data_IF_462579300922
#
_entry.id   IF_462579300922
#
_cell.length_a   1.000
_cell.length_b   1.000
_cell.length_c   1.000
_cell.angle_alpha   90.00
_cell.angle_beta   90.00
_cell.angle_gamma   90.00
#
_symmetry.space_group_name_H-M   'P 1'
#
loop_
_entity.id
_entity.type
_entity.pdbx_description
1 polymer ?
#
# COMPACT_ATOMS: atom_id res chain seq x y z
N UNK A 1 17.55 -35.38 -15.69
CA UNK A 1 17.86 -34.59 -14.90
C UNK A 1 16.84 -33.00 -14.36
N UNK A 2 15.76 -33.52 -13.02
CA UNK A 2 15.25 -32.70 -12.87
C UNK A 2 15.70 -31.66 -11.89
N UNK A 3 15.26 -30.32 -12.73
CA UNK A 3 16.38 -28.81 -12.01
C UNK A 3 15.30 -28.53 -11.14
N UNK A 4 15.14 -28.98 -9.80
CA UNK A 4 14.27 -28.31 -8.58
C UNK A 4 15.81 -27.34 -7.99
N UNK A 5 15.40 -26.26 -8.62
CA UNK A 5 15.94 -25.23 -7.95
C UNK A 5 14.91 -25.10 -6.65
N UNK A 6 15.91 -25.26 -5.87
CA UNK A 6 15.34 -24.90 -4.42
C UNK A 6 15.80 -24.13 -3.83
N UNK A 7 14.87 -22.99 -3.80
CA UNK A 7 14.81 -21.57 -3.71
C UNK A 7 15.11 -21.63 -1.91
N UNK A 8 15.85 -21.37 -1.21
CA UNK A 8 15.74 -21.35 0.23
C UNK A 8 14.99 -19.99 0.45
N UNK A 9 14.07 -20.03 1.74
CA UNK A 9 13.30 -18.99 2.48
C UNK A 9 13.75 -17.95 2.54
N UNK A 10 15.09 -17.69 2.69
CA UNK A 10 15.72 -16.66 2.98
C UNK A 10 16.37 -16.03 1.77
N UNK A 11 16.29 -16.72 0.91
CA UNK A 11 16.36 -16.36 -0.85
C UNK A 11 15.02 -15.68 -1.14
N UNK A 12 14.01 -16.23 -0.87
CA UNK A 12 12.79 -15.45 -1.47
C UNK A 12 12.55 -14.18 -0.77
N UNK A 13 12.69 -14.18 0.51
CA UNK A 13 12.33 -12.53 1.22
C UNK A 13 13.70 -12.17 0.77
N UNK A 14 14.98 -12.29 0.83
CA UNK A 14 15.71 -11.17 0.37
C UNK A 14 15.29 -10.79 -1.03
N UNK A 15 14.89 -11.65 -1.93
CA UNK A 15 14.54 -11.39 -3.19
C UNK A 15 13.21 -10.16 -2.76
N UNK A 16 12.16 -10.69 -1.94
CA UNK A 16 11.38 -9.56 -1.88
C UNK A 16 11.39 -8.43 -1.56
N UNK A 17 12.17 -8.30 -0.23
CA UNK A 17 12.95 -7.30 0.25
C UNK A 17 13.76 -6.60 -0.74
N UNK A 18 14.59 -6.55 -1.83
CA UNK A 18 15.45 -6.85 -2.94
C UNK A 18 14.25 -5.65 -3.88
N UNK A 19 13.97 -6.41 -4.21
CA UNK A 19 12.78 -6.51 -5.13
C UNK A 19 11.66 -5.07 -4.63
N UNK A 20 11.82 -4.62 -4.11
CA UNK A 20 10.89 -4.05 -3.54
C UNK A 20 11.49 -2.68 -3.48
N UNK A 21 12.97 -2.48 -2.80
CA UNK A 21 13.95 -1.64 -2.83
C UNK A 21 13.79 -0.95 -4.19
N UNK A 22 14.07 -1.84 -4.74
CA UNK A 22 14.28 -1.43 -6.52
C UNK A 22 12.94 -0.74 -7.36
N UNK A 23 12.10 -1.19 -6.69
CA UNK A 23 10.60 -1.09 -7.73
C UNK A 23 10.53 0.50 -7.34
N UNK A 24 10.37 0.85 -5.56
CA UNK A 24 10.03 2.29 -5.15
C UNK A 24 11.24 3.21 -5.99
N UNK A 25 12.35 2.78 -6.55
CA UNK A 25 13.45 3.44 -7.27
C UNK A 25 12.95 3.61 -8.95
N UNK A 26 12.45 2.43 -8.88
CA UNK A 26 12.12 2.59 -10.41
C UNK A 26 10.91 2.98 -10.81
N UNK A 27 9.56 3.16 -10.11
CA UNK A 27 8.69 4.03 -10.11
C UNK A 27 9.24 5.25 -10.21
N UNK A 28 9.64 6.06 -9.46
CA UNK A 28 10.59 7.04 -9.30
C UNK A 28 11.16 6.99 -11.14
N UNK A 29 11.83 6.40 -11.87
CA UNK A 29 12.82 6.27 -12.77
C UNK A 29 11.64 5.98 -13.87
N UNK A 30 10.15 5.56 -13.49
CA UNK A 30 9.65 5.27 -15.09
C UNK A 30 8.94 6.77 -15.38
N UNK A 31 8.75 7.25 -14.45
CA UNK A 31 8.12 8.58 -15.03
C UNK A 31 9.18 9.79 -15.16
N UNK A 32 10.10 9.86 -15.00
CA UNK A 32 11.49 10.40 -15.21
C UNK A 32 11.97 10.43 -16.83
N UNK A 33 12.01 8.91 -16.53
CA UNK A 33 12.45 8.43 -18.59
C UNK A 33 11.66 8.64 -19.07
N UNK A 34 10.21 8.84 -19.01
CA UNK A 34 9.44 8.90 -19.89
C UNK A 34 9.43 10.78 -20.58
N UNK A 35 9.36 11.62 -19.21
CA UNK A 35 9.12 12.66 -19.54
C UNK A 35 10.46 13.44 -19.73
N UNK A 36 11.66 12.54 -20.15
CA UNK A 36 13.12 12.62 -20.82
C UNK A 36 12.63 12.64 -22.19
N UNK A 37 11.70 11.46 -22.89
CA UNK A 37 11.38 11.17 -23.99
C UNK A 37 10.46 11.87 -25.03
N UNK A 38 9.64 12.60 -24.16
CA UNK A 38 8.58 13.35 -24.62
C UNK A 38 9.18 14.51 -24.37
N UNK A 39 10.17 15.04 -24.02
CA UNK A 39 11.26 16.04 -24.13
C UNK A 39 11.18 16.11 -25.61
N UNK A 40 11.95 14.93 -26.43
CA UNK A 40 12.91 15.06 -27.27
C UNK A 40 12.29 14.89 -28.74
N UNK A 41 10.49 14.63 -28.78
CA UNK A 41 10.03 14.58 -29.79
C UNK A 41 9.71 15.67 -30.14
N UNK A 42 9.41 16.84 -29.42
CA UNK A 42 8.33 17.98 -29.56
C UNK A 42 9.33 19.04 -30.24
N UNK A 43 10.30 18.64 -31.53
CA UNK A 43 10.57 20.06 -32.25
C UNK A 43 10.11 20.41 -32.93
N UNK A 44 8.90 20.80 -33.28
CA UNK A 44 8.13 21.35 -34.34
C UNK A 44 7.30 22.18 -34.00
N UNK A 45 7.00 22.51 -32.53
CA UNK A 45 6.46 23.63 -31.87
C UNK A 45 7.06 25.21 -32.04
N UNK A 46 6.15 26.24 -32.27
CA UNK A 46 6.33 27.51 -32.56
C UNK A 46 6.54 27.98 -31.41
N UNK A 47 6.25 27.52 -30.33
CA UNK A 47 5.52 28.19 -29.17
C UNK A 47 6.49 27.55 -27.97
N UNK A 48 7.59 27.64 -27.51
CA UNK A 48 8.31 27.31 -26.44
C UNK A 48 7.80 26.15 -25.53
N UNK A 49 8.34 24.95 -25.79
CA UNK A 49 7.78 23.44 -25.34
C UNK A 49 7.71 23.54 -23.83
N UNK A 50 6.70 23.55 -23.49
CA UNK A 50 6.44 23.86 -21.93
C UNK A 50 6.34 22.09 -21.28
N UNK A 51 7.54 21.42 -21.33
CA UNK A 51 7.44 19.97 -20.85
C UNK A 51 6.61 19.59 -19.65
N UNK A 52 5.19 19.05 -20.02
CA UNK A 52 4.19 18.60 -19.29
C UNK A 52 4.88 17.22 -18.57
N UNK A 53 5.17 17.02 -17.20
CA UNK A 53 5.38 15.96 -16.99
C UNK A 53 5.05 14.38 -17.35
N UNK A 54 5.46 13.38 -16.93
CA UNK A 54 4.26 12.29 -17.51
C UNK A 54 3.18 12.16 -16.66
N UNK A 55 2.06 12.41 -17.06
CA UNK A 55 1.49 11.21 -18.60
C UNK A 55 1.09 12.83 -19.84
N UNK A 56 1.92 13.51 -19.96
CA UNK A 56 1.57 14.73 -21.04
C UNK A 56 0.07 15.29 -20.30
N UNK A 57 0.15 15.98 -21.80
CA UNK A 57 -1.09 16.26 -21.68
C UNK A 57 -2.28 15.87 -23.37
N UNK A 58 -0.93 15.01 -24.24
CA UNK A 58 -1.67 14.17 -25.28
C UNK A 58 -2.62 13.31 -25.57
N UNK A 59 -2.72 13.06 -24.48
CA UNK A 59 -4.06 11.88 -24.07
C UNK A 59 -5.39 12.50 -23.34
N UNK A 60 -5.69 13.95 -23.09
CA UNK A 60 -6.54 14.43 -22.96
C UNK A 60 -7.15 15.03 -24.41
N UNK A 61 -6.10 15.32 -25.18
CA UNK A 61 -6.97 15.27 -26.57
C UNK A 61 -7.28 14.21 -27.07
N UNK A 62 -6.53 12.98 -26.88
CA UNK A 62 -7.39 11.72 -27.28
C UNK A 62 -8.73 11.69 -27.15
N UNK A 63 -9.00 12.21 -25.68
CA UNK A 63 -10.33 12.05 -25.37
C UNK A 63 -11.12 13.26 -25.36
N UNK A 64 -10.90 14.09 -25.46
CA UNK A 64 -11.56 15.32 -26.54
C UNK A 64 -11.67 15.03 -27.93
N UNK A 65 -11.19 14.18 -28.53
CA UNK A 65 -11.22 14.05 -29.62
C UNK A 65 -12.32 12.89 -30.25
N UNK A 66 -12.92 12.43 -29.32
CA UNK A 66 -14.29 11.19 -29.52
C UNK A 66 -15.65 11.88 -29.26
N UNK A 67 -15.95 12.77 -30.39
CA UNK A 67 -17.11 13.27 -30.97
C UNK A 67 -18.58 13.68 -30.37
N UNK A 68 -18.38 13.38 -28.93
CA UNK A 68 -19.64 13.59 -28.34
C UNK A 68 -19.76 14.16 -26.77
N UNK A 69 -18.00 14.56 -26.45
CA UNK A 69 -17.77 14.53 -25.37
C UNK A 69 -17.85 15.91 -24.35
N UNK A 70 -18.05 17.01 -25.14
CA UNK A 70 -18.25 18.27 -24.30
C UNK A 70 -19.57 18.21 -23.24
N UNK A 71 -18.51 18.77 -22.15
CA UNK A 71 -19.47 18.92 -20.74
C UNK A 71 -19.94 20.19 -20.66
N UNK A 72 -20.81 20.67 -20.28
CA UNK A 72 -21.56 22.10 -19.51
C UNK A 72 -22.42 22.18 -18.15
N UNK A 73 -21.48 22.48 -17.72
CA UNK A 73 -22.04 23.13 -16.42
C UNK A 73 -22.84 23.86 -16.07
N UNK A 74 -23.89 23.67 -15.07
CA UNK A 74 -24.90 24.31 -14.15
C UNK A 74 -24.72 25.89 -14.62
N UNK A 75 -23.63 26.40 -14.59
CA UNK A 75 -22.99 28.05 -14.98
C UNK A 75 -22.65 28.02 -15.83
N UNK A 76 -22.96 27.12 -16.91
CA UNK A 76 -22.99 27.51 -18.35
C UNK A 76 -21.42 27.17 -19.10
N UNK A 77 -20.55 26.94 -18.43
CA UNK A 77 -19.02 26.77 -18.28
C UNK A 77 -19.12 25.64 -19.44
N UNK A 78 -17.89 25.53 -20.63
CA UNK A 78 -17.83 24.37 -21.08
C UNK A 78 -16.86 24.17 -21.51
N UNK A 79 -16.50 22.37 -21.29
CA UNK A 79 -15.34 21.63 -21.19
C UNK A 79 -14.90 20.96 -22.35
N UNK A 80 -14.32 20.69 -23.19
CA UNK A 80 -14.01 20.04 -24.32
C UNK A 80 -14.11 17.96 -23.52
N UNK A 81 -14.12 18.17 -22.33
CA UNK A 81 -14.20 16.47 -21.84
C UNK A 81 -14.36 16.81 -20.23
N UNK A 82 -14.69 15.41 -19.33
CA UNK A 82 -15.20 15.36 -17.86
C UNK A 82 -13.65 15.67 -17.68
N UNK A 83 -12.57 15.06 -18.51
CA UNK A 83 -11.15 15.04 -17.36
C UNK A 83 -10.57 16.35 -17.87
N UNK A 84 -10.70 17.39 -19.07
CA UNK A 84 -10.50 18.51 -19.00
C UNK A 84 -11.38 19.40 -17.90
N UNK A 85 -11.94 19.13 -17.89
CA UNK A 85 -13.01 19.87 -16.30
C UNK A 85 -12.39 19.42 -14.97
N UNK A 86 -11.94 18.17 -14.93
CA UNK A 86 -11.45 17.52 -13.45
C UNK A 86 -9.53 18.47 -13.26
N UNK A 87 -9.31 19.08 -14.70
CA UNK A 87 -7.86 19.28 -15.16
C UNK A 87 -8.32 20.97 -14.51
N UNK A 88 -9.35 21.74 -14.87
CA UNK A 88 -9.87 22.95 -15.58
C UNK A 88 -9.18 23.59 -16.52
N UNK A 89 -8.35 22.42 -17.33
CA UNK A 89 -8.12 23.10 -18.92
C UNK A 89 -6.35 23.47 -18.77
N UNK A 90 -5.54 23.13 -17.09
CA UNK A 90 -4.45 23.19 -16.75
C UNK A 90 -3.79 22.21 -16.57
N UNK A 91 -3.49 21.36 -17.17
CA UNK A 91 -2.70 20.24 -16.68
C UNK A 91 -1.36 20.30 -15.97
N UNK A 92 -0.57 21.54 -16.23
CA UNK A 92 0.52 22.06 -16.26
C UNK A 92 0.92 22.17 -14.22
N UNK A 93 -0.58 23.24 -14.10
CA UNK A 93 -0.62 23.62 -12.92
C UNK A 93 -0.62 22.31 -11.48
N UNK A 94 -1.04 21.43 -11.80
CA UNK A 94 -1.11 20.33 -10.49
C UNK A 94 -0.15 19.23 -11.61
N UNK A 95 0.66 18.61 -11.15
CA UNK A 95 1.20 17.30 -12.04
C UNK A 95 0.73 16.16 -11.66
N UNK A 96 0.43 16.49 -9.79
CA UNK A 96 -0.04 14.82 -9.25
C UNK A 96 -1.55 14.61 -9.74
N UNK A 97 -2.28 15.89 -9.73
CA UNK A 97 -3.93 15.90 -10.34
C UNK A 97 -3.81 15.20 -11.61
N UNK A 98 -2.97 16.19 -12.12
CA UNK A 98 -3.11 15.04 -14.00
C UNK A 98 -2.62 13.91 -13.52
N UNK A 99 -1.71 12.93 -13.43
CA UNK A 99 -1.65 11.86 -12.97
C UNK A 99 -2.61 10.95 -12.48
N UNK A 100 -3.48 11.12 -11.65
CA UNK A 100 -4.92 10.91 -10.91
C UNK A 100 -5.66 11.00 -12.36
N UNK A 101 -5.77 11.92 -12.43
CA UNK A 101 -7.01 12.12 -13.65
C UNK A 101 -6.76 10.79 -14.84
N UNK A 102 -5.15 10.93 -15.59
CA UNK A 102 -4.56 10.07 -16.32
C UNK A 102 -5.18 8.42 -15.68
N UNK A 103 -4.84 7.84 -14.31
CA UNK A 103 -4.65 6.76 -13.92
C UNK A 103 -6.42 6.71 -14.07
N UNK A 104 -7.15 7.91 -13.33
CA UNK A 104 -8.74 7.40 -13.23
C UNK A 104 -9.81 7.09 -14.78
N UNK A 105 -8.67 7.94 -15.87
CA UNK A 105 -9.28 7.47 -17.09
C UNK A 105 -8.87 5.84 -17.20
N UNK A 106 -8.01 5.09 -17.23
CA UNK A 106 -8.35 3.97 -17.15
C UNK A 106 -9.32 2.81 -16.77
N UNK A 107 -9.66 3.29 -15.64
CA UNK A 107 -10.57 2.65 -14.80
C UNK A 107 -12.68 3.35 -15.20
N UNK A 108 -12.68 4.37 -15.40
CA UNK A 108 -13.66 5.22 -15.59
C UNK A 108 -13.54 6.42 -17.16
N UNK A 109 -14.72 5.79 -17.95
CA UNK A 109 -14.76 6.42 -19.31
C UNK A 109 -14.95 7.77 -18.97
N UNK A 110 -15.01 8.98 -20.24
CA UNK A 110 -15.89 10.25 -20.01
C UNK A 110 -16.72 10.28 -19.64
N UNK A 111 -17.76 9.98 -20.17
CA UNK A 111 -19.39 9.31 -19.90
C UNK A 111 -19.43 9.27 -18.72
N UNK A 112 -18.43 8.14 -17.66
CA UNK A 112 -18.38 7.92 -16.40
C UNK A 112 -18.30 9.08 -15.51
N UNK A 113 -17.44 9.53 -15.92
CA UNK A 113 -16.44 10.54 -15.04
C UNK A 113 -17.45 12.32 -15.11
N UNK A 114 -18.24 12.24 -16.44
CA UNK A 114 -19.37 13.45 -16.89
C UNK A 114 -20.52 13.67 -16.12
N UNK A 115 -21.29 11.98 -15.75
CA UNK A 115 -22.14 11.72 -14.54
C UNK A 115 -21.90 11.98 -13.67
N UNK A 116 -20.52 11.93 -12.76
CA UNK A 116 -20.88 12.05 -11.61
C UNK A 116 -20.53 13.84 -11.26
N UNK A 117 -19.85 14.36 -12.47
CA UNK A 117 -19.25 15.41 -12.25
C UNK A 117 -20.77 16.53 -12.39
N UNK A 118 -21.78 16.25 -13.31
CA UNK A 118 -23.27 16.64 -13.48
C UNK A 118 -24.36 16.14 -12.31
N UNK A 119 -24.21 14.69 -11.63
CA UNK A 119 -24.97 14.30 -10.58
C UNK A 119 -24.98 15.16 -8.89
N UNK A 120 -23.49 14.95 -9.04
CA UNK A 120 -22.77 15.85 -7.58
C UNK A 120 -22.81 17.87 -8.18
N UNK A 121 -23.00 17.91 -9.23
CA UNK A 121 -22.56 19.97 -9.54
C UNK A 121 -21.38 19.75 -8.96
N UNK A 122 -20.55 19.25 -9.29
CA UNK A 122 -18.81 19.69 -8.64
C UNK A 122 -18.22 18.84 -9.27
N UNK A 123 -17.38 19.39 -9.70
CA UNK A 123 -15.71 19.07 -10.60
C UNK A 123 -14.96 18.09 -9.05
N UNK A 124 -14.69 19.06 -8.42
CA UNK A 124 -14.02 18.52 -7.04
C UNK A 124 -14.38 16.97 -6.59
N UNK A 125 -15.46 17.40 -6.06
CA UNK A 125 -16.34 15.92 -5.07
C UNK A 125 -16.14 15.15 -6.55
N UNK A 126 -16.10 15.19 -7.90
CA UNK A 126 -16.36 14.15 -8.67
C UNK A 126 -15.09 13.26 -8.45
N UNK A 127 -13.86 14.54 -8.74
CA UNK A 127 -12.37 14.00 -8.47
C UNK A 127 -12.15 13.08 -7.41
N UNK A 128 -12.39 13.11 -6.71
CA UNK A 128 -11.81 12.67 -5.07
C UNK A 128 -12.72 10.99 -4.95
N UNK A 129 -14.39 11.07 -5.86
CA UNK A 129 -14.91 9.82 -5.61
C UNK A 129 -14.51 9.01 -6.80
N UNK A 130 -14.32 9.32 -7.80
CA UNK A 130 -13.06 8.81 -8.52
C UNK A 130 -11.90 8.13 -8.39
N UNK A 131 -11.05 8.93 -7.39
CA UNK A 131 -9.97 8.37 -6.49
C UNK A 131 -10.33 7.30 -6.18
N UNK A 132 -11.29 7.83 -5.10
CA UNK A 132 -12.04 6.68 -4.07
C UNK A 132 -11.96 5.18 -4.49
N UNK A 133 -12.73 5.44 -5.93
CA UNK A 133 -13.53 4.20 -6.66
C UNK A 133 -12.27 3.52 -7.08
N UNK A 134 -11.28 4.59 -7.78
CA UNK A 134 -9.69 3.53 -8.20
C UNK A 134 -8.97 2.84 -7.26
N UNK A 135 -9.00 3.85 -6.12
CA UNK A 135 -8.19 3.55 -4.88
C UNK A 135 -8.48 1.97 -4.45
N UNK A 136 -10.18 1.80 -4.14
CA UNK A 136 -10.92 0.39 -3.59
C UNK A 136 -10.45 -0.12 -4.53
N UNK A 137 -10.51 0.22 -6.04
CA UNK A 137 -10.75 -0.71 -6.87
C UNK A 137 -8.96 -2.25 -6.63
N UNK A 138 -8.06 -0.98 -6.50
CA UNK A 138 -6.70 -1.48 -6.80
C UNK A 138 -6.56 -2.22 -5.43
N UNK A 139 -7.32 -1.78 -4.21
CA UNK A 139 -6.67 -2.32 -2.92
C UNK A 139 -7.44 -3.50 -3.00
N UNK A 140 -8.34 -3.77 -3.22
CA UNK A 140 -8.77 -5.37 -3.83
C UNK A 140 -8.40 -5.99 -4.97
N UNK A 141 -7.60 -5.42 -5.49
CA UNK A 141 -6.58 -6.29 -6.53
C UNK A 141 -5.51 -6.94 -5.55
N UNK A 142 -5.34 -5.82 -4.72
CA UNK A 142 -3.55 -6.17 -4.31
C UNK A 142 -3.86 -7.20 -3.24
N UNK A 143 -5.37 -7.27 -2.47
CA UNK A 143 -5.87 -8.03 -1.61
C UNK A 143 -5.41 -9.02 -2.09
N UNK A 144 -6.84 -9.34 -2.73
CA UNK A 144 -6.70 -10.85 -3.34
C UNK A 144 -5.85 -11.54 -3.82
N UNK A 145 -4.77 -10.70 -4.87
CA UNK A 145 -3.97 -10.83 -5.48
C UNK A 145 -2.64 -11.28 -4.69
N UNK A 146 -2.12 -10.60 -3.53
CA UNK A 146 -1.36 -11.15 -2.61
C UNK A 146 -1.76 -12.32 -1.69
N UNK A 147 -3.13 -12.33 -1.23
CA UNK A 147 -3.36 -13.21 -0.35
C UNK A 147 -3.89 -14.65 -0.75
N UNK A 148 -4.10 -14.53 -2.46
CA UNK A 148 -3.86 -15.87 -2.95
C UNK A 148 -2.74 -16.49 -3.45
N UNK A 149 -1.48 -15.83 -3.75
CA UNK A 149 -0.55 -15.87 -3.65
C UNK A 149 0.28 -16.70 -2.47
N UNK A 150 0.15 -16.11 -1.63
CA UNK A 150 0.51 -16.06 -0.40
C UNK A 150 -0.15 -17.55 0.18
N UNK A 151 -1.59 -17.61 0.18
CA UNK A 151 -2.21 -18.54 0.60
C UNK A 151 -2.44 -19.97 -0.50
N UNK A 152 -1.57 -20.30 -1.88
CA UNK A 152 -1.01 -21.09 -2.58
C UNK A 152 0.06 -21.64 -1.49
N UNK A 153 0.97 -20.76 -1.39
CA UNK A 153 2.18 -20.83 -1.30
C UNK A 153 2.25 -21.73 0.00
N UNK A 154 1.31 -20.89 1.42
CA UNK A 154 1.33 -21.24 2.35
C UNK A 154 0.47 -23.38 2.40
N UNK A 155 -0.01 -23.20 1.98
CA UNK A 155 -1.20 -24.08 2.26
C UNK A 155 -1.10 -25.44 1.00
N UNK A 156 -0.89 -25.15 -0.06
CA UNK A 156 -1.07 -25.86 -1.76
C UNK A 156 0.53 -26.32 -2.34
N UNK A 157 1.14 -25.27 -2.11
CA UNK A 157 2.86 -25.77 -2.87
C UNK A 157 3.77 -26.47 -1.88
N UNK A 158 3.80 -27.92 -2.70
CA UNK A 158 4.52 -29.10 -1.93
C UNK A 158 5.58 -28.52 -0.67
N UNK A 159 6.05 -26.78 -0.93
CA UNK A 159 7.07 -26.54 0.38
C UNK A 159 6.18 -26.47 1.72
N UNK A 160 4.86 -26.47 1.78
CA UNK A 160 4.26 -26.64 3.10
C UNK A 160 3.90 -27.76 3.77
N UNK A 161 4.19 -29.00 2.85
CA UNK A 161 3.87 -30.19 3.65
C UNK A 161 4.58 -30.58 5.17
N UNK A 162 5.85 -30.25 5.02
CA UNK A 162 6.86 -30.57 5.87
C UNK A 162 6.32 -30.08 7.35
N UNK A 163 5.75 -28.42 7.52
CA UNK A 163 5.15 -27.81 8.19
C UNK A 163 3.59 -28.23 8.73
N UNK A 164 2.88 -29.01 7.70
CA UNK A 164 1.46 -29.07 8.08
C UNK A 164 1.36 -31.02 8.00
N UNK A 165 2.14 -31.55 7.40
CA UNK A 165 2.17 -33.18 7.59
C UNK A 165 3.30 -33.99 8.51
N UNK A 166 4.73 -33.13 8.37
CA UNK A 166 5.86 -33.78 9.45
C UNK A 166 5.45 -33.36 10.84
N UNK A 167 5.23 -31.92 10.61
CA UNK A 167 5.63 -30.95 11.93
C UNK A 167 3.65 -31.06 12.69
N UNK A 168 2.89 -31.57 11.78
CA UNK A 168 1.25 -31.99 12.32
C UNK A 168 0.22 -30.45 12.83
N UNK A 169 0.94 -29.44 11.99
CA UNK A 169 0.42 -28.32 12.48
C UNK A 169 -1.06 -28.06 11.42
N UNK A 170 -2.43 -27.87 12.11
CA UNK A 170 -3.62 -27.76 11.47
C UNK A 170 -3.34 -26.61 10.93
N UNK A 171 -4.17 -26.84 9.39
CA UNK A 171 -5.09 -26.17 8.46
C UNK A 171 -5.91 -25.05 8.90
N UNK A 172 -5.80 -23.77 8.25
CA UNK A 172 -6.82 -23.05 8.64
C UNK A 172 -8.65 -23.60 7.88
N UNK A 173 -9.68 -23.46 8.68
CA UNK A 173 -11.06 -24.00 8.14
C UNK A 173 -11.26 -22.92 7.40
N UNK A 174 -11.78 -23.45 6.63
CA UNK A 174 -12.93 -22.51 5.41
C UNK A 174 -14.00 -21.41 6.02
N UNK A 175 -14.44 -21.59 7.16
CA UNK A 175 -15.09 -20.76 7.96
C UNK A 175 -14.28 -19.47 8.62
N UNK A 176 -12.71 -19.93 8.93
CA UNK A 176 -11.78 -18.64 9.12
C UNK A 176 -11.65 -17.84 8.33
N UNK A 177 -11.21 -18.57 6.91
CA UNK A 177 -10.93 -17.75 5.86
C UNK A 177 -12.16 -16.63 5.50
N UNK A 178 -13.07 -17.11 5.75
CA UNK A 178 -14.15 -16.46 5.12
C UNK A 178 -14.62 -15.14 5.90
N UNK A 179 -14.74 -15.74 7.25
CA UNK A 179 -15.17 -14.61 8.37
C UNK A 179 -13.70 -13.45 7.97
N UNK A 180 -12.37 -13.85 7.86
CA UNK A 180 -11.30 -12.93 7.45
C UNK A 180 -11.58 -12.22 6.43
N UNK A 181 -12.19 -12.88 5.08
CA UNK A 181 -12.48 -12.21 4.02
C UNK A 181 -13.86 -11.11 3.92
N UNK A 182 -14.63 -11.35 4.95
CA UNK A 182 -15.70 -10.64 5.18
C UNK A 182 -15.64 -9.38 5.64
N UNK A 183 -14.46 -9.61 6.93
CA UNK A 183 -13.99 -8.36 7.66
C UNK A 183 -13.38 -8.02 7.06
N UNK A 184 -11.91 -8.30 6.17
CA UNK A 184 -11.11 -7.42 5.20
C UNK A 184 -11.98 -6.41 3.90
N UNK A 185 -13.31 -7.01 4.01
CA UNK A 185 -13.70 -5.97 2.91
C UNK A 185 -14.51 -4.93 3.63
N UNK A 186 -15.11 -5.22 4.75
CA UNK A 186 -15.61 -4.25 6.09
C UNK A 186 -14.91 -3.28 6.22
N UNK A 187 -13.45 -3.67 6.61
CA UNK A 187 -12.23 -2.83 6.62
C UNK A 187 -12.20 -1.98 5.16
N UNK A 188 -11.85 -2.64 4.54
CA UNK A 188 -10.92 -1.77 3.06
C UNK A 188 -12.27 -0.47 2.48
N UNK A 189 -13.54 -0.49 2.62
CA UNK A 189 -14.59 0.35 2.59
C UNK A 189 -13.98 1.98 3.24
N UNK A 190 -13.56 1.53 4.41
CA UNK A 190 -12.57 3.05 4.96
C UNK A 190 -11.01 3.49 4.87
N UNK A 191 -10.77 2.08 5.10
CA UNK A 191 -9.51 2.13 5.08
C UNK A 191 -8.80 2.71 3.59
N UNK A 192 -9.48 2.43 2.45
CA UNK A 192 -9.12 3.04 1.22
C UNK A 192 -9.38 5.04 1.39
N UNK A 193 -9.92 5.52 2.46
CA UNK A 193 -10.22 6.80 2.07
C UNK A 193 -8.67 7.33 2.68
N UNK A 194 -8.09 6.29 3.32
CA UNK A 194 -6.37 7.49 3.79
C UNK A 194 -5.89 7.95 2.48
N UNK A 195 -5.19 6.91 1.64
CA UNK A 195 -4.81 7.18 0.06
C UNK A 195 -5.32 8.55 -0.11
N UNK A 196 -6.92 8.39 -0.01
CA UNK A 196 -7.55 9.36 -1.06
C UNK A 196 -7.48 11.36 -0.25
N UNK A 197 -6.91 10.74 0.83
CA UNK A 197 -7.01 11.72 2.00
C UNK A 197 -5.47 12.71 1.34
N UNK A 198 -4.70 11.43 1.39
CA UNK A 198 -3.30 11.59 0.66
C UNK A 198 -3.36 12.77 -0.65
N UNK A 199 -3.89 11.85 -1.63
CA UNK A 199 -4.31 12.82 -2.81
C UNK A 199 -4.58 14.25 -2.91
N UNK A 200 -5.61 14.14 -1.82
CA UNK A 200 -6.30 15.65 -1.68
C UNK A 200 -4.89 16.73 -1.26
N UNK A 201 -4.31 16.36 0.16
CA UNK A 201 -3.28 17.15 0.57
C UNK A 201 -1.99 17.15 -0.30
N UNK A 202 -1.19 16.16 -1.26
CA UNK A 202 -0.79 16.73 -2.05
C UNK A 202 -1.40 17.46 -3.46
N UNK A 203 -2.41 16.94 -3.69
CA UNK A 203 -3.52 17.70 -4.52
C UNK A 203 -3.29 19.50 -4.66
N UNK A 204 -4.10 19.58 -3.22
CA UNK A 204 -3.84 21.10 -2.62
C UNK A 204 -2.80 21.73 -1.80
N UNK A 205 -1.57 21.29 -2.12
CA UNK A 205 0.28 21.52 -1.90
C UNK A 205 0.12 22.38 0.11
N UNK A 206 -0.59 21.18 0.32
CA UNK A 206 -0.02 20.61 1.96
C UNK A 206 0.61 19.81 1.85
N UNK A 207 2.00 19.59 1.43
CA UNK A 207 2.73 18.08 1.41
C UNK A 207 3.88 19.10 1.12
N UNK A 208 5.05 18.38 1.27
CA UNK A 208 6.44 18.34 0.26
C UNK A 208 6.53 17.35 -0.15
N UNK A 209 5.39 17.04 -1.00
CA UNK A 209 5.26 15.58 -1.92
C UNK A 209 5.76 16.32 -3.52
N UNK A 210 6.60 15.89 -4.62
CA UNK A 210 7.11 16.42 -5.73
C UNK A 210 6.62 15.02 -6.79
N UNK A 211 6.54 15.83 -7.99
CA UNK A 211 6.08 15.51 -9.05
C UNK A 211 7.27 14.67 -9.68
N UNK A 212 8.38 15.19 -9.93
CA UNK A 212 10.03 14.83 -10.60
C UNK A 212 11.20 14.81 -9.52
N UNK A 213 11.63 14.22 -10.00
CA UNK A 213 13.33 13.74 -9.12
C UNK A 213 13.97 14.81 -8.70
N UNK A 214 14.07 16.20 -10.00
CA UNK A 214 14.71 17.07 -9.83
C UNK A 214 14.47 17.95 -8.75
N UNK A 215 12.63 18.36 -8.76
CA UNK A 215 12.24 18.99 -7.56
C UNK A 215 12.63 18.61 -6.49
N UNK A 216 13.26 17.73 -6.01
CA UNK A 216 13.44 17.03 -4.96
C UNK A 216 15.19 17.64 -4.38
N UNK A 217 15.70 17.82 -5.57
CA UNK A 217 17.08 17.78 -5.86
C UNK A 217 17.87 17.25 -6.33
N UNK A 218 17.37 16.15 -7.08
CA UNK A 218 17.86 14.90 -8.07
C UNK A 218 17.91 14.07 -6.98
N UNK A 219 18.70 12.42 -7.81
CA UNK A 219 19.05 11.28 -7.15
C UNK A 219 19.38 11.19 -5.90
N UNK A 220 20.36 11.92 -5.42
CA UNK A 220 20.62 12.02 -4.13
C UNK A 220 20.05 12.32 -3.44
N UNK A 221 19.79 13.61 -3.43
CA UNK A 221 18.31 14.06 -2.20
C UNK A 221 17.09 13.27 -2.31
N UNK A 222 16.78 12.58 -3.51
CA UNK A 222 16.03 11.70 -3.49
C UNK A 222 15.76 10.32 -2.70
N UNK A 223 17.11 9.73 -2.59
CA UNK A 223 17.24 8.52 -2.19
C UNK A 223 17.39 9.01 -0.31
N UNK A 224 17.95 9.97 -0.13
CA UNK A 224 18.52 10.77 1.39
C UNK A 224 16.69 10.60 1.80
N UNK A 225 16.05 11.26 1.00
CA UNK A 225 14.73 11.43 1.35
C UNK A 225 13.90 10.59 1.72
N UNK A 226 13.94 9.62 0.86
CA UNK A 226 13.09 8.46 0.95
C UNK A 226 13.77 7.64 1.84
N UNK A 227 15.09 7.51 2.28
CA UNK A 227 15.39 6.63 3.56
C UNK A 227 14.68 7.72 4.50
N UNK A 228 14.73 8.85 4.34
CA UNK A 228 14.33 9.37 6.09
C UNK A 228 13.22 9.14 5.63
N UNK A 229 11.99 9.37 5.04
CA UNK A 229 10.71 9.45 5.12
C UNK A 229 10.43 7.64 5.69
N UNK A 230 10.97 7.02 5.05
CA UNK A 230 10.48 5.27 5.38
C UNK A 230 10.74 5.31 6.82
N UNK A 231 12.23 5.82 7.61
CA UNK A 231 12.22 5.76 8.57
C UNK A 231 11.40 6.44 9.80
N UNK A 232 10.87 7.49 9.71
CA UNK A 232 10.08 8.29 10.42
C UNK A 232 8.61 7.55 10.37
N UNK A 233 8.33 6.60 8.67
CA UNK A 233 7.04 5.63 8.87
C UNK A 233 7.37 5.25 9.76
N UNK A 234 8.07 4.25 9.61
CA UNK A 234 8.70 2.83 10.55
C UNK A 234 8.59 3.40 11.91
N UNK A 235 9.28 4.73 12.63
CA UNK A 235 8.82 5.22 13.72
C UNK A 235 7.60 5.17 14.05
N UNK A 236 6.93 5.98 13.26
CA UNK A 236 4.98 6.17 13.29
C UNK A 236 4.59 5.04 13.70
N UNK A 237 4.49 4.06 12.77
CA UNK A 237 3.85 2.61 13.20
C UNK A 237 4.20 2.13 14.10
N UNK A 238 5.29 1.80 14.49
CA UNK A 238 5.88 1.38 15.90
C UNK A 238 5.07 2.24 17.29
N UNK A 239 4.78 3.55 17.15
CA UNK A 239 4.34 4.05 18.20
C UNK A 239 2.79 3.89 17.76
N UNK A 240 2.26 3.94 16.81
CA UNK A 240 0.75 3.90 16.82
C UNK A 240 0.73 2.45 17.11
N UNK A 241 1.01 1.70 16.66
CA UNK A 241 0.39 0.41 16.97
C UNK A 241 0.96 -0.12 18.39
N UNK A 242 1.90 -0.01 19.09
CA UNK A 242 2.16 0.47 20.43
C UNK A 242 1.04 1.24 21.13
N UNK A 243 0.87 2.24 20.96
CA UNK A 243 -0.31 2.74 21.36
C UNK A 243 -1.82 2.48 21.31
N UNK A 244 -1.92 1.85 20.16
CA UNK A 244 -3.00 0.79 19.68
C UNK A 244 -3.59 -0.34 20.97
N UNK A 245 -2.43 -1.01 21.13
CA UNK A 245 -2.34 -2.23 22.36
C UNK A 245 -2.11 -1.56 23.86
N UNK A 246 -1.31 -0.52 24.12
CA UNK A 246 -1.54 0.34 25.64
C UNK A 246 -2.24 1.56 25.93
N UNK A 247 -3.34 1.77 24.95
CA UNK A 247 -4.50 2.64 25.27
C UNK A 247 -5.64 1.47 24.95
N UNK A 248 -6.10 1.49 26.59
CA UNK A 248 -7.21 0.55 26.77
C UNK A 248 -8.40 0.93 26.03
N UNK A 249 -9.12 1.98 25.60
CA UNK A 249 -10.17 2.39 24.42
C UNK A 249 -10.38 2.25 22.61
N UNK A 250 -8.59 2.33 22.87
CA UNK A 250 -8.39 1.89 21.41
C UNK A 250 -8.19 0.15 21.45
N UNK A 251 -7.41 -0.10 22.32
CA UNK A 251 -7.36 -1.15 22.17
C UNK A 251 -8.76 -2.42 21.87
N UNK A 252 -10.17 -2.17 23.11
CA UNK A 252 -10.84 -2.69 22.97
C UNK A 252 -11.92 -2.33 22.04
N UNK A 253 -11.75 -1.29 21.68
CA UNK A 253 -12.78 -0.97 20.31
C UNK A 253 -11.98 -1.08 18.86
N UNK A 254 -11.18 -0.97 18.99
CA UNK A 254 -10.53 -0.69 17.77
C UNK A 254 -9.60 -2.27 16.67
N UNK A 255 -8.43 -2.02 18.44
CA UNK A 255 -7.77 -2.85 17.92
C UNK A 255 -8.08 -4.97 18.08
N UNK A 256 -8.54 -4.56 19.09
CA UNK A 256 -8.80 -6.43 20.09
C UNK A 256 -9.39 -7.10 18.46
N UNK A 257 -10.45 -6.56 18.19
CA UNK A 257 -11.11 -7.45 16.61
C UNK A 257 -9.95 -7.85 15.61
N UNK A 258 -8.69 -7.49 15.64
CA UNK A 258 -7.72 -7.59 14.48
C UNK A 258 -6.50 -9.04 15.91
N UNK A 259 -6.55 -8.83 16.97
CA UNK A 259 -5.98 -9.87 17.88
C UNK A 259 -6.94 -10.68 18.06
N UNK A 260 -7.83 -11.20 17.34
CA UNK A 260 -8.89 -12.47 18.17
C UNK A 260 -8.02 -13.41 17.02
N UNK A 261 -7.25 -13.60 16.11
CA UNK A 261 -6.64 -14.41 15.86
C UNK A 261 -4.96 -14.53 16.21
N UNK A 262 -5.22 -15.37 17.38
CA UNK A 262 -4.24 -15.98 18.14
C UNK A 262 -3.61 -17.11 18.66
N UNK A 263 -3.70 -17.76 17.21
CA UNK A 263 -3.31 -19.13 17.03
C UNK A 263 -2.80 -18.91 15.37
N UNK A 264 -1.69 -19.59 15.25
CA UNK A 264 -1.34 -20.27 13.84
C UNK A 264 -2.43 -20.60 12.95
N UNK A 265 -3.25 -21.40 13.24
CA UNK A 265 -4.70 -21.84 12.64
C UNK A 265 -5.51 -20.43 12.05
N UNK A 266 -5.36 -19.97 12.74
CA UNK A 266 -6.12 -18.32 12.46
C UNK A 266 -5.28 -17.15 12.24
N UNK A 267 -3.89 -17.07 11.80
CA UNK A 267 -3.38 -16.15 11.82
C UNK A 267 -3.22 -16.93 9.94
N UNK A 268 -3.59 -15.93 9.08
CA UNK A 268 -3.83 -16.48 7.67
C UNK A 268 -3.34 -15.33 6.72
N UNK A 269 -2.88 -15.74 5.74
CA UNK A 269 -2.93 -13.86 4.64
C UNK A 269 -3.99 -13.50 4.40
N UNK A 270 -4.85 -13.82 4.56
CA UNK A 270 -6.16 -13.56 4.18
C UNK A 270 -6.77 -12.50 5.76
N UNK A 271 -5.76 -12.72 6.69
CA UNK A 271 -6.17 -11.84 7.88
C UNK A 271 -5.73 -10.42 8.08
N UNK A 272 -4.35 -9.90 7.20
CA UNK A 272 -3.33 -8.92 7.10
C UNK A 272 -4.34 -7.74 7.66
N UNK A 273 -5.53 -7.62 6.97
CA UNK A 273 -6.70 -6.40 6.79
C UNK A 273 -7.54 -6.46 7.63
N UNK A 274 -7.94 -7.97 8.84
CA UNK A 274 -9.17 -8.31 8.67
C UNK A 274 -9.11 -7.50 10.21
N UNK A 275 -9.24 -6.23 10.33
CA UNK A 275 -9.40 -5.22 11.67
C UNK A 275 -10.46 -4.30 11.35
N UNK A 276 -11.15 -3.83 12.02
CA UNK A 276 -11.53 -2.12 12.49
C UNK A 276 -11.44 -1.06 11.90
N UNK A 277 -12.09 -0.83 10.72
CA UNK A 277 -11.02 0.49 9.51
C UNK A 277 -10.41 1.16 10.33
N UNK A 278 -10.61 1.62 11.35
CA UNK A 278 -10.15 3.06 12.20
C UNK A 278 -8.49 2.40 12.25
N UNK A 279 -8.42 1.14 12.48
CA UNK A 279 -7.37 0.35 13.47
C UNK A 279 -5.99 0.56 11.96
N UNK A 280 -6.23 0.23 10.52
CA UNK A 280 -5.90 0.25 9.43
C UNK A 280 -5.31 1.65 9.41
N UNK A 281 -6.37 2.71 9.43
CA UNK A 281 -6.19 3.96 9.19
C UNK A 281 -5.08 4.59 10.34
N UNK A 282 -5.31 4.22 11.46
CA UNK A 282 -4.20 4.68 12.48
C UNK A 282 -2.85 4.53 12.05
N UNK A 283 -2.70 2.93 11.98
CA UNK A 283 -1.20 2.59 11.86
C UNK A 283 -1.07 3.30 10.67
N UNK A 284 -1.47 3.47 9.17
CA UNK A 284 -0.86 3.80 8.10
C UNK A 284 -0.94 5.00 7.71
N UNK A 285 -1.32 6.03 9.06
CA UNK A 285 -1.34 7.61 9.17
C UNK A 285 0.03 8.09 9.38
N UNK A 286 1.11 7.10 10.15
CA UNK A 286 2.56 7.94 9.41
C UNK A 286 2.81 8.15 8.00
N UNK A 287 2.62 7.71 7.48
CA UNK A 287 2.55 7.94 5.72
C UNK A 287 2.18 9.31 5.21
N UNK A 288 0.74 9.26 6.13
CA UNK A 288 -0.21 10.96 5.54
C UNK A 288 1.08 11.98 6.58
N UNK A 289 0.98 11.53 7.82
CA UNK A 289 1.82 13.25 8.64
C UNK A 289 2.56 13.18 8.36
N UNK A 290 3.98 12.51 7.61
CA UNK A 290 5.19 12.67 7.42
C UNK A 290 4.93 13.49 6.00
N UNK A 291 4.24 13.49 5.13
CA UNK A 291 4.28 14.37 3.86
C UNK A 291 4.42 15.54 3.87
N UNK A 292 3.72 16.34 4.98
CA UNK A 292 4.35 17.88 5.05
C UNK A 292 5.52 18.11 5.09
N UNK A 293 6.44 16.92 6.55
CA UNK A 293 7.76 17.36 7.36
C UNK A 293 8.73 17.22 5.85
N UNK A 294 8.57 15.68 5.50
CA UNK A 294 10.06 15.03 5.05
C UNK A 294 9.52 15.41 3.38
N UNK A 295 10.35 16.24 2.03
CA UNK A 295 10.32 15.81 0.87
C UNK A 295 10.20 14.24 0.53
N UNK A 296 9.24 13.92 -0.82
CA UNK A 296 9.08 12.77 -1.10
C UNK A 296 8.60 12.94 -2.47
N UNK A 297 9.14 11.81 -3.34
CA UNK A 297 8.44 11.45 -5.06
C UNK A 297 7.13 11.15 -4.62
N UNK A 298 5.92 11.36 -5.48
CA UNK A 298 4.44 11.02 -5.61
C UNK A 298 4.79 9.37 -5.82
N UNK A 299 5.51 9.17 -6.83
CA UNK A 299 5.04 7.05 -7.05
C UNK A 299 6.26 6.66 -5.53
N UNK A 300 6.58 7.48 -5.09
CA UNK A 300 7.69 6.72 -4.39
C UNK A 300 7.02 6.53 -3.29
N UNK A 301 6.19 7.69 -2.56
CA UNK A 301 5.22 7.71 -1.34
C UNK A 301 4.26 6.33 -1.80
N UNK A 302 3.27 6.19 -3.13
CA UNK A 302 2.53 4.87 -3.09
C UNK A 302 3.17 3.91 -3.49
N UNK A 303 4.26 3.75 -3.94
CA UNK A 303 4.97 2.80 -3.81
C UNK A 303 5.08 2.36 -2.76
N UNK A 304 5.68 2.90 -1.65
CA UNK A 304 5.96 2.17 -0.12
C UNK A 304 4.72 2.14 0.81
N UNK A 305 3.61 2.70 0.37
CA UNK A 305 2.61 2.38 0.93
C UNK A 305 2.02 1.29 0.01
N UNK A 306 2.20 0.79 -0.81
CA UNK A 306 1.76 -0.48 -1.75
C UNK A 306 2.57 -1.95 -1.31
N UNK A 307 4.36 -1.64 -0.99
CA UNK A 307 4.89 -2.60 -0.49
C UNK A 307 4.81 -2.63 1.33
N UNK A 308 4.20 -1.93 1.80
CA UNK A 308 3.38 -2.13 3.43
C UNK A 308 2.24 -3.02 3.07
N UNK A 309 1.63 -2.80 2.17
CA UNK A 309 0.17 -3.79 2.16
C UNK A 309 0.57 -4.90 1.63
N UNK A 310 1.57 -5.38 0.71
CA UNK A 310 2.17 -6.76 0.39
C UNK A 310 2.72 -7.12 1.73
N UNK A 311 3.62 -6.36 2.26
CA UNK A 311 4.59 -6.82 3.62
C UNK A 311 3.22 -6.83 4.72
N UNK A 312 2.26 -6.42 4.80
CA UNK A 312 1.56 -6.98 5.83
C UNK A 312 0.60 -8.36 5.83
N UNK A 313 0.60 -8.71 4.51
CA UNK A 313 -0.17 -9.96 4.01
C UNK A 313 0.92 -11.20 3.89
N UNK A 314 2.55 -10.83 3.69
CA UNK A 314 3.05 -11.45 4.51
C UNK A 314 3.37 -11.66 5.97
N UNK A 315 3.40 -11.10 6.52
CA UNK A 315 4.05 -11.43 7.97
C UNK A 315 2.70 -12.16 8.90
N UNK A 316 1.36 -12.18 8.20
CA UNK A 316 0.35 -12.72 8.90
C UNK A 316 -0.12 -14.23 8.41
N UNK A 317 0.90 -14.58 7.65
CA UNK A 317 1.14 -16.27 7.29
C UNK A 317 1.27 -17.68 8.35
N UNK A 318 2.21 -17.20 9.82
CA UNK A 318 2.84 -17.61 10.79
C UNK A 318 3.83 -18.81 10.24
N UNK A 319 4.32 -18.56 8.77
CA UNK A 319 5.31 -19.50 8.37
C UNK A 319 6.52 -19.02 8.69
N UNK A 320 7.47 -20.27 8.73
CA UNK A 320 8.89 -20.07 8.77
C UNK A 320 9.92 -19.22 7.23
N UNK A 321 9.14 -18.04 7.13
CA UNK A 321 10.24 -16.81 6.60
C UNK A 321 11.27 -16.51 7.23
N UNK A 322 12.83 -16.41 7.06
CA UNK A 322 13.28 -15.80 8.01
C UNK A 322 14.49 -15.14 7.41
N UNK A 323 14.56 -13.63 7.40
CA UNK A 323 15.98 -12.72 7.56
C UNK A 323 16.07 -12.22 8.91
N UNK A 324 16.66 -12.49 9.79
CA UNK A 324 16.71 -11.99 10.65
C UNK A 324 17.98 -10.21 10.42
N UNK A 325 17.84 -8.98 10.61
CA UNK A 325 17.12 -8.55 11.92
C UNK A 325 15.75 -7.50 11.27
N UNK A 326 14.68 -8.76 10.10
CA UNK A 326 13.78 -8.34 9.71
C UNK A 326 12.45 -8.77 10.39
N UNK A 327 10.99 -7.54 10.55
CA UNK A 327 10.55 -8.00 11.40
C UNK A 327 9.26 -8.90 10.27
N UNK A 328 9.53 -10.34 9.99
CA UNK A 328 8.81 -11.45 9.45
C UNK A 328 8.19 -11.72 10.24
N UNK A 329 7.62 -12.96 9.80
CA UNK A 329 5.99 -13.54 9.77
C UNK A 329 6.22 -14.30 11.37
N UNK A 330 7.52 -15.00 11.84
CA UNK A 330 7.41 -15.23 13.37
C UNK A 330 7.47 -14.44 14.01
N UNK A 331 8.10 -13.02 14.12
CA UNK A 331 8.07 -11.97 15.30
C UNK A 331 6.43 -11.58 15.28
N UNK A 332 5.57 -11.18 14.06
CA UNK A 332 4.04 -11.11 14.24
C UNK A 332 3.32 -11.91 14.70
N UNK A 333 3.56 -13.22 14.63
CA UNK A 333 3.35 -13.95 15.34
C UNK A 333 3.56 -14.43 16.57
N UNK A 334 4.47 -14.04 17.18
CA UNK A 334 4.70 -13.91 18.60
C UNK A 334 3.82 -12.50 19.35
N UNK A 335 3.92 -11.49 18.48
CA UNK A 335 3.54 -10.48 18.75
C UNK A 335 1.83 -11.02 18.61
N UNK A 336 0.49 -11.61 17.81
CA UNK A 336 -0.30 -11.72 17.61
C UNK A 336 -0.95 -12.77 19.27
N UNK A 337 0.52 -13.55 19.39
CA UNK A 337 -0.10 -14.82 21.06
C UNK A 337 0.46 -13.73 22.14
N UNK A 338 1.24 -12.66 22.47
CA UNK A 338 1.48 -12.08 23.72
C UNK A 338 1.20 -11.08 23.64
N UNK A 339 1.15 -10.09 23.17
CA UNK A 339 0.16 -8.80 22.50
C UNK A 339 1.24 -7.97 23.20
N UNK A 340 2.06 -7.69 24.02
CA UNK A 340 3.06 -7.15 24.67
C UNK A 340 4.46 -6.93 23.60
N UNK A 341 4.97 -7.20 22.75
CA UNK A 341 6.27 -7.53 22.24
C UNK A 341 6.01 -7.18 20.64
N UNK A 342 7.26 -6.61 19.69
CA UNK A 342 6.98 -6.97 18.47
C UNK A 342 5.98 -5.73 17.82
N UNK A 343 6.18 -4.61 17.81
CA UNK A 343 5.10 -3.81 16.95
C UNK A 343 5.78 -3.14 15.95
N UNK A 344 7.15 -2.71 15.97
CA UNK A 344 7.39 -2.87 14.13
C UNK A 344 7.19 -3.01 13.11
N UNK A 345 6.88 -2.94 11.97
CA UNK A 345 6.46 -2.95 10.86
C UNK A 345 7.01 -4.15 9.70
N UNK A 346 8.45 -3.45 9.66
CA UNK A 346 9.44 -4.24 8.43
C UNK A 346 10.66 -4.16 9.45
N UNK A 347 11.12 -3.51 9.76
CA UNK A 347 12.52 -3.82 11.20
C UNK A 347 12.13 -4.07 12.88
N UNK A 348 13.36 -4.59 13.10
CA UNK A 348 13.09 -5.13 14.51
C UNK A 348 13.81 -4.19 15.40
N UNK A 349 14.20 -3.07 14.59
CA UNK A 349 14.82 -2.31 15.54
C UNK A 349 14.27 -1.26 16.21
N UNK A 350 13.10 -0.68 16.21
CA UNK A 350 11.94 0.05 17.34
C UNK A 350 12.15 -0.79 18.10
N UNK A 351 11.74 -2.26 18.13
CA UNK A 351 11.19 -3.17 19.54
C UNK A 351 12.23 -3.27 20.21
N UNK A 352 14.17 -3.19 19.38
CA UNK A 352 14.99 -3.02 20.50
C UNK A 352 15.45 -2.17 21.39
N UNK A 353 14.93 -1.06 20.08
CA UNK A 353 15.90 1.06 21.03
C UNK A 353 14.82 0.86 21.44
N UNK A 354 13.14 0.62 22.13
CA UNK A 354 12.30 1.11 23.12
C UNK A 354 12.03 -0.33 24.35
N UNK A 355 12.93 -1.57 23.96
CA UNK A 355 12.86 -2.71 25.01
C UNK A 355 11.45 -3.71 24.67
N UNK A 356 11.10 -3.56 23.24
CA UNK A 356 9.72 -4.33 23.15
C UNK A 356 9.79 -5.54 22.22
N UNK A 357 11.58 -5.98 22.25
CA UNK A 357 11.61 -7.10 21.02
C UNK A 357 11.65 -8.39 21.91
N UNK A 358 10.46 -9.15 21.17
CA UNK A 358 10.84 -10.95 21.60
C UNK A 358 11.51 -11.01 20.70
N UNK A 359 13.08 -12.09 20.61
CA UNK A 359 12.88 -13.14 19.36
C UNK A 359 12.24 -14.50 19.74
N UNK A 360 11.58 -14.92 18.45
CA UNK A 360 11.17 -16.07 18.40
C UNK A 360 11.65 -16.99 19.20
N UNK A 361 11.35 -18.19 19.78
CA UNK A 361 12.20 -19.21 20.18
C UNK A 361 12.11 -20.42 19.05
N UNK A 362 11.45 -20.39 17.76
CA UNK A 362 11.13 -21.80 17.42
C UNK A 362 10.89 -20.81 15.64
N UNK A 363 11.46 -21.58 14.49
CA UNK A 363 11.20 -21.47 13.10
C UNK A 363 10.02 -20.67 12.59
N UNK A 364 8.97 -20.79 13.39
CA UNK A 364 7.09 -19.91 12.92
C UNK A 364 6.87 -18.85 14.23
N UNK A 365 7.50 -19.06 15.71
CA UNK A 365 7.41 -18.14 16.21
C UNK A 365 6.29 -18.54 17.34
N UNK A 366 5.32 -19.46 16.90
CA UNK A 366 3.97 -20.12 17.86
C UNK A 366 5.04 -20.89 19.13
N UNK A 367 4.56 -20.76 20.16
CA UNK A 367 4.85 -21.34 21.23
C UNK A 367 4.58 -22.80 21.15
N UNK A 368 6.00 -23.37 21.55
CA UNK A 368 5.66 -24.83 21.82
C UNK A 368 5.20 -24.67 22.92
N UNK A 369 3.95 -26.21 22.52
CA UNK A 369 3.00 -26.56 23.45
C UNK A 369 4.56 -27.32 24.34
N UNK A 370 4.39 -26.74 25.52
CA UNK A 370 5.15 -27.57 26.81
C UNK A 370 4.25 -28.38 26.88
N UNK A 371 4.60 -29.43 26.58
CA UNK A 371 4.47 -31.42 26.80
C UNK A 371 4.22 -31.17 28.81
N UNK A 372 3.29 -31.12 28.89
CA UNK A 372 2.84 -31.31 30.80
C UNK A 372 3.33 -32.62 30.78
N UNK A 373 4.37 -32.97 30.95
CA UNK A 373 5.14 -34.27 31.54
C UNK A 373 3.97 -34.42 32.31
N UNK A 374 3.40 -35.39 32.66
CA UNK A 374 2.51 -35.74 33.85
C UNK A 374 3.89 -36.47 34.61
N UNK A 375 3.65 -35.68 35.58
CA UNK A 375 4.70 -35.99 36.54
C UNK A 375 3.56 -36.90 37.22
N UNK A 376 4.12 -38.23 37.37
CA UNK A 376 3.71 -39.62 37.55
C UNK A 376 3.17 -39.57 38.60
#
# INVERSE_FOLDING_TARGET
MSFSATFSSRTLEAILLTSFAVLAVCFAGLTENKQQNETLDDSDSFLGTVSVPFPGSGWIDNMALKRDASLIMADGTTYSSAYAAILYNDPLANPCRNFNAWVNSFFFSNNVAAWFITTLNSVELAHYILCYLRNFIGAMVVYYGTAAVFHYFCYVHPMSRKIYEEQGRARPTWDTIKNQIQLSQASLTIYTMLPVLDEFLVESGYTKVYHTIEEIGGWPSHIASMLLYFACVEIGIYWMHRTLHTNKFLYKHVHLKHHQYKSPETLTPWASIAFHPLDGMLQASPYVFMLPVVPCHYLTHFGLLFFTAIWATYIHDAMDWNIDPIMGSKYHTVHHTHYIYNYGQVFTFCDWFWGTLRIPEGPTGVASSVTKKKVV
#
